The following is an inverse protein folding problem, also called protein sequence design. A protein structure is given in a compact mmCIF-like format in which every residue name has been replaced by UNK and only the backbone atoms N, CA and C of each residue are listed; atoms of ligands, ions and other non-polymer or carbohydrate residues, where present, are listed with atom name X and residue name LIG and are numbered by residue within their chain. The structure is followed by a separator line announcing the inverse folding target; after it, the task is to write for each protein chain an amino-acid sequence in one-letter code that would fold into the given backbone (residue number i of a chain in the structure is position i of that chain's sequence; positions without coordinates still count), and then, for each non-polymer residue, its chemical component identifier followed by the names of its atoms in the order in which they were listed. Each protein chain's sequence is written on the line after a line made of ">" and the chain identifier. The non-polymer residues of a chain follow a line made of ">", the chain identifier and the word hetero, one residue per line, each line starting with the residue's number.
data_IF_583665195692
#
_entry.id   IF_583665195692
#
_cell.length_a   1.000
_cell.length_b   1.000
_cell.length_c   1.000
_cell.angle_alpha   90.00
_cell.angle_beta   90.00
_cell.angle_gamma   90.00
#
_symmetry.space_group_name_H-M   'P 1'
#
loop_
_entity.id
_entity.type
_entity.pdbx_description
1 polymer ?
#
# COMPACT_ATOMS: atom_id res chain seq x y z
N UNK A 1 -17.64 5.50 -1.67
CA UNK A 1 -16.61 4.73 -1.05
C UNK A 1 -15.29 4.85 -2.30
N UNK A 2 -15.38 4.19 -3.41
CA UNK A 2 -14.07 4.10 -4.75
C UNK A 2 -13.81 5.51 -4.81
N UNK A 3 -14.69 6.67 -5.00
CA UNK A 3 -13.83 7.98 -5.38
C UNK A 3 -13.62 8.42 -4.37
N UNK A 4 -13.78 8.49 -3.02
CA UNK A 4 -13.00 8.78 -2.24
C UNK A 4 -11.63 8.37 -1.37
N UNK A 5 -11.75 6.78 -1.31
CA UNK A 5 -10.51 6.23 -1.19
C UNK A 5 -9.23 6.62 -2.74
N UNK A 6 -9.65 6.41 -4.01
CA UNK A 6 -8.73 7.26 -4.81
C UNK A 6 -8.37 8.71 -4.63
N UNK A 7 -8.92 9.29 -4.42
CA UNK A 7 -8.71 10.71 -4.06
C UNK A 7 -7.74 10.91 -2.98
N UNK A 8 -8.03 10.20 -1.73
CA UNK A 8 -6.89 9.88 -0.52
C UNK A 8 -5.50 9.38 -1.50
N UNK A 9 -5.79 9.21 -2.69
CA UNK A 9 -4.16 8.47 -2.78
C UNK A 9 -4.03 7.13 -3.07
N UNK A 10 -5.05 6.39 -2.70
CA UNK A 10 -4.91 4.55 -2.61
C UNK A 10 -4.92 4.59 -3.99
N UNK A 11 -3.69 3.65 -4.49
CA UNK A 11 -3.28 3.54 -6.38
C UNK A 11 -4.29 2.79 -6.85
N UNK A 12 -4.65 3.05 -7.86
CA UNK A 12 -6.00 2.34 -8.63
C UNK A 12 -5.42 1.04 -9.04
N UNK A 13 -4.38 1.18 -9.46
CA UNK A 13 -4.08 -0.71 -10.01
C UNK A 13 -4.25 -0.95 -8.83
N UNK A 14 -4.18 -1.22 -7.90
CA UNK A 14 -3.72 -1.73 -6.78
C UNK A 14 -5.55 -2.31 -6.30
N UNK A 15 -6.46 -1.88 -6.55
CA UNK A 15 -8.05 -1.97 -6.49
C UNK A 15 -7.80 -3.15 -5.68
N UNK A 16 -7.51 -4.22 -7.03
CA UNK A 16 -7.89 -5.91 -6.65
C UNK A 16 -7.32 -5.90 -5.57
N UNK A 17 -6.23 -5.09 -4.65
CA UNK A 17 -5.80 -5.99 -3.34
C UNK A 17 -6.87 -5.10 -2.24
N UNK A 18 -7.88 -4.42 -2.46
CA UNK A 18 -8.30 -4.28 -1.48
C UNK A 18 -9.39 -4.90 -0.42
N UNK A 19 -8.79 -4.77 0.67
CA UNK A 19 -9.23 -6.08 1.64
C UNK A 19 -8.98 -5.71 3.30
N UNK A 20 -9.83 -6.14 3.90
CA UNK A 20 -9.41 -5.92 5.46
C UNK A 20 -8.06 -6.33 5.87
N UNK A 21 -7.24 -5.02 6.01
CA UNK A 21 -6.23 -5.34 6.67
C UNK A 21 -5.57 -5.47 7.84
N UNK A 22 -4.87 -6.58 8.58
CA UNK A 22 -4.91 -7.53 10.01
C UNK A 22 -3.73 -5.90 10.58
N UNK A 23 -2.93 -5.39 9.49
CA UNK A 23 -1.58 -4.28 9.97
C UNK A 23 -2.67 -2.89 10.61
N UNK A 24 -4.07 -2.82 9.62
CA UNK A 24 -5.14 -1.70 10.56
C UNK A 24 -5.29 -1.74 11.59
N UNK A 25 -5.51 -3.21 12.09
CA UNK A 25 -5.99 -3.47 13.17
C UNK A 25 -4.68 -3.25 14.69
N UNK A 26 -3.40 -3.48 13.84
CA UNK A 26 -2.38 -2.96 14.53
C UNK A 26 -2.44 -1.89 15.11
N UNK A 27 -2.26 -0.86 13.79
CA UNK A 27 -2.27 0.45 13.86
C UNK A 27 -3.62 1.08 14.84
N UNK A 28 -4.50 0.88 14.99
CA UNK A 28 -5.83 0.78 16.21
C UNK A 28 -5.05 0.61 17.70
N UNK A 29 -4.80 -0.86 17.44
CA UNK A 29 -4.26 -0.69 19.02
C UNK A 29 -3.16 0.19 19.42
N UNK A 30 -2.39 0.42 18.67
CA UNK A 30 -1.19 1.23 19.00
C UNK A 30 -1.41 2.28 19.32
N UNK A 31 -2.88 3.30 18.83
CA UNK A 31 -3.08 4.58 18.82
C UNK A 31 -4.13 4.13 20.37
N UNK A 32 -4.83 2.98 20.32
CA UNK A 32 -5.70 3.17 21.38
C UNK A 32 -4.62 3.34 22.94
N UNK A 33 -3.34 2.70 22.22
CA UNK A 33 -2.42 3.07 23.69
C UNK A 33 -1.78 4.25 23.75
N UNK A 34 -1.49 4.75 22.72
CA UNK A 34 -0.71 6.22 23.04
C UNK A 34 -1.28 7.42 22.99
N UNK A 35 -2.99 6.93 22.75
CA UNK A 35 -4.08 8.19 22.72
C UNK A 35 -4.98 7.78 23.31
N UNK A 36 -5.36 7.29 24.50
CA UNK A 36 -6.43 6.53 24.90
C UNK A 36 -7.74 7.68 25.19
N UNK A 37 -7.23 8.99 25.48
CA UNK A 37 -8.14 9.95 25.51
C UNK A 37 -9.56 10.25 24.37
N UNK A 38 -8.83 9.85 23.00
CA UNK A 38 -9.54 10.45 21.63
C UNK A 38 -10.50 8.92 21.81
N UNK A 39 -10.49 7.93 22.15
CA UNK A 39 -11.16 6.73 21.94
C UNK A 39 -12.76 6.94 22.95
N UNK A 40 -12.09 7.79 23.47
CA UNK A 40 -13.48 8.01 25.09
C UNK A 40 -14.30 9.25 24.85
N UNK A 41 -13.23 10.41 24.34
CA UNK A 41 -13.95 11.55 23.57
C UNK A 41 -14.54 11.42 22.42
N UNK A 42 -14.09 10.39 21.38
CA UNK A 42 -15.27 10.39 20.56
C UNK A 42 -16.90 10.28 20.65
N UNK A 43 -16.75 9.49 21.68
CA UNK A 43 -18.48 9.21 22.07
C UNK A 43 -18.85 10.40 23.46
N UNK A 44 -18.28 10.90 24.12
CA UNK A 44 -18.48 11.69 25.36
C UNK A 44 -18.89 13.14 24.79
N UNK A 45 -18.19 13.82 23.94
CA UNK A 45 -17.76 15.60 23.45
C UNK A 45 -17.97 15.75 22.16
N UNK A 46 -19.01 16.92 22.29
CA UNK A 46 -20.01 16.88 21.25
C UNK A 46 -19.09 17.22 20.08
N UNK A 47 -18.14 18.02 19.81
CA UNK A 47 -17.17 18.40 19.00
C UNK A 47 -16.63 16.95 18.21
N UNK A 48 -16.77 15.86 18.71
CA UNK A 48 -16.23 14.68 17.73
C UNK A 48 -17.66 13.41 17.26
N UNK A 49 -18.00 14.73 16.17
CA UNK A 49 -19.34 13.54 16.17
C UNK A 49 -19.67 12.57 16.24
N UNK A 50 -20.08 12.89 17.81
CA UNK A 50 -20.47 11.43 18.70
C UNK A 50 -22.62 10.99 18.29
N UNK A 51 -22.23 11.04 17.40
CA UNK A 51 -24.15 10.83 17.42
C UNK A 51 -24.66 11.26 15.47
N UNK A 52 -23.47 11.11 13.83
CA UNK A 52 -24.03 10.86 13.59
C UNK A 52 -25.03 10.02 13.55
N UNK A 53 -26.26 10.20 12.85
CA UNK A 53 -27.14 9.03 13.25
C UNK A 53 -26.16 7.09 12.68
N UNK A 54 -25.71 7.50 11.85
CA UNK A 54 -24.48 6.54 11.01
C UNK A 54 -23.87 5.79 12.46
N UNK A 55 -22.96 6.52 12.52
CA UNK A 55 -22.04 5.89 14.16
C UNK A 55 -22.72 5.03 14.64
N UNK A 56 -24.20 5.48 15.32
CA UNK A 56 -24.58 5.10 16.51
C UNK A 56 -25.51 3.77 15.92
N UNK A 57 -26.03 3.62 14.22
CA UNK A 57 -26.54 2.92 13.90
C UNK A 57 -25.67 1.27 13.88
N UNK A 58 -24.40 1.88 13.87
CA UNK A 58 -23.50 0.66 13.65
C UNK A 58 -23.26 0.55 15.13
N UNK A 59 -23.36 1.11 15.95
CA UNK A 59 -22.88 0.63 17.50
C UNK A 59 -22.89 -0.93 17.90
N UNK A 60 -22.38 -1.86 18.79
CA UNK A 60 -22.45 -2.83 19.08
C UNK A 60 -21.71 -2.54 20.66
N UNK A 61 -22.72 -2.55 21.63
CA UNK A 61 -21.93 -2.00 23.14
C UNK A 61 -21.99 -3.16 23.78
N UNK A 62 -23.04 -3.74 24.35
CA UNK A 62 -23.46 -4.78 25.10
C UNK A 62 -23.09 -6.29 25.20
N UNK A 63 -22.66 -6.81 23.96
CA UNK A 63 -22.48 -8.25 23.36
C UNK A 63 -21.81 -8.89 24.64
N UNK A 64 -22.58 -9.34 25.82
CA UNK A 64 -22.33 -10.42 26.86
C UNK A 64 -21.60 -11.88 26.10
N UNK A 65 -20.49 -12.63 26.88
CA UNK A 65 -20.03 -13.16 26.64
C UNK A 65 -19.33 -14.35 27.93
N UNK A 66 -19.24 -15.80 28.28
CA UNK A 66 -18.56 -16.16 29.32
C UNK A 66 -17.65 -17.42 28.47
N UNK A 67 -16.14 -16.81 29.11
CA UNK A 67 -15.26 -18.19 28.56
C UNK A 67 -15.26 -19.44 28.92
N UNK A 68 -15.54 -20.43 27.75
CA UNK A 68 -15.30 -21.48 27.40
C UNK A 68 -13.96 -22.58 28.08
N UNK A 69 -13.00 -21.93 27.03
CA UNK A 69 -11.84 -21.96 27.38
C UNK A 69 -10.63 -20.79 26.73
N UNK A 70 -9.44 -20.75 26.93
CA UNK A 70 -8.47 -19.83 26.75
C UNK A 70 -7.29 -20.98 26.62
N UNK A 71 -6.72 -20.30 25.43
CA UNK A 71 -5.21 -21.39 25.24
C UNK A 71 -4.25 -20.00 24.21
N UNK A 72 -2.97 -19.70 24.50
CA UNK A 72 -2.38 -18.82 24.04
C UNK A 72 -2.97 -17.35 23.90
N UNK A 73 -3.48 -17.50 22.48
CA UNK A 73 -4.07 -16.19 22.08
C UNK A 73 -5.61 -16.12 21.95
N UNK A 74 -6.17 -17.30 22.06
CA UNK A 74 -7.55 -18.27 21.43
C UNK A 74 -8.38 -18.22 22.67
N UNK A 75 -9.55 -17.51 22.46
CA UNK A 75 -10.90 -17.72 23.66
C UNK A 75 -11.47 -18.62 22.80
N UNK A 76 -12.15 -18.99 23.82
CA UNK A 76 -13.49 -20.01 22.98
C UNK A 76 -14.80 -19.78 23.77
N UNK A 77 -15.42 -18.68 23.44
CA UNK A 77 -17.10 -18.21 23.77
C UNK A 77 -18.17 -19.39 24.32
N UNK A 78 -19.13 -18.88 24.74
CA UNK A 78 -19.95 -19.72 25.39
C UNK A 78 -21.01 -19.78 23.75
N UNK A 79 -20.63 -18.66 22.96
CA UNK A 79 -21.73 -18.25 21.64
C UNK A 79 -20.92 -18.55 20.65
N UNK A 80 -21.43 -18.74 19.59
CA UNK A 80 -20.92 -18.54 18.30
C UNK A 80 -21.49 -17.58 17.62
N UNK A 81 -20.32 -16.88 16.91
CA UNK A 81 -20.90 -15.69 15.90
C UNK A 81 -20.51 -16.27 14.43
N UNK A 82 -21.30 -15.30 13.83
CA UNK A 82 -20.36 -15.54 12.43
C UNK A 82 -19.11 -15.16 11.93
N UNK A 83 -18.39 -16.00 11.29
CA UNK A 83 -17.49 -15.96 10.71
C UNK A 83 -16.85 -14.29 10.16
N UNK A 84 -15.71 -14.17 11.14
CA UNK A 84 -15.11 -12.37 11.06
C UNK A 84 -16.27 -11.60 11.51
N UNK A 85 -17.38 -11.52 12.17
CA UNK A 85 -18.25 -10.75 12.67
C UNK A 85 -17.85 -10.01 13.54
N UNK A 86 -16.89 -10.42 14.19
CA UNK A 86 -16.45 -9.93 15.80
C UNK A 86 -14.79 -9.35 15.32
N UNK A 87 -14.66 -9.02 14.28
CA UNK A 87 -13.11 -8.56 13.97
C UNK A 87 -12.95 -6.64 14.00
N UNK A 88 -12.04 -6.72 14.68
CA UNK A 88 -11.83 -5.65 15.31
C UNK A 88 -12.63 -4.87 16.46
N UNK A 89 -13.33 -6.02 17.18
CA UNK A 89 -13.93 -5.63 18.28
C UNK A 89 -12.95 -5.57 19.58
N UNK A 90 -13.60 -5.30 20.25
CA UNK A 90 -12.67 -4.97 21.98
C UNK A 90 -13.64 -6.01 22.36
N UNK A 91 -12.98 -6.94 22.93
CA UNK A 91 -12.99 -7.87 24.28
C UNK A 91 -12.75 -7.08 25.81
N UNK A 92 -13.86 -7.37 26.75
CA UNK A 92 -13.50 -6.65 27.89
C UNK A 92 -13.80 -7.69 29.13
N UNK A 93 -12.82 -7.77 29.80
CA UNK A 93 -13.01 -8.33 30.88
C UNK A 93 -13.68 -7.47 31.94
N UNK A 94 -15.16 -8.54 32.28
CA UNK A 94 -15.74 -8.03 33.21
C UNK A 94 -15.45 -8.90 34.78
N UNK A 95 -15.00 -9.97 34.67
CA UNK A 95 -14.44 -10.91 35.45
C UNK A 95 -12.96 -11.55 36.09
N UNK A 96 -12.98 -12.35 36.54
CA UNK A 96 -11.61 -13.07 36.60
C UNK A 96 -10.56 -12.16 36.83
N UNK A 97 -9.19 -13.05 36.46
CA UNK A 97 -8.27 -11.96 37.28
C UNK A 97 -7.79 -10.90 36.48
N UNK A 98 -8.12 -10.62 35.19
CA UNK A 98 -7.87 -9.73 33.92
C UNK A 98 -9.29 -8.88 34.09
N UNK A 99 -9.85 -8.46 35.26
CA UNK A 99 -11.00 -7.68 35.12
C UNK A 99 -10.92 -6.36 35.06
N UNK A 100 -11.35 -5.85 34.30
CA UNK A 100 -10.88 -4.34 33.77
C UNK A 100 -9.99 -3.84 32.65
N UNK A 101 -9.43 -4.98 32.16
CA UNK A 101 -8.67 -5.32 31.20
C UNK A 101 -9.49 -5.37 29.59
N UNK A 102 -8.89 -5.05 28.54
CA UNK A 102 -9.61 -5.14 27.41
C UNK A 102 -8.64 -5.83 26.49
N UNK A 103 -9.14 -6.85 25.18
CA UNK A 103 -7.82 -6.81 24.24
C UNK A 103 -8.65 -6.99 22.83
N UNK A 104 -7.87 -6.79 22.13
CA UNK A 104 -8.57 -7.15 20.50
C UNK A 104 -8.56 -7.92 20.09
N UNK A 105 -9.84 -8.52 19.50
CA UNK A 105 -10.10 -9.51 18.55
C UNK A 105 -9.59 -8.94 17.03
N UNK A 106 -9.33 -9.87 16.67
CA UNK A 106 -8.37 -9.69 14.92
C UNK A 106 -9.13 -10.90 14.59
N UNK A 107 -10.08 -11.73 14.89
CA UNK A 107 -11.17 -12.43 13.79
C UNK A 107 -11.84 -13.14 14.83
N UNK A 108 -12.92 -14.27 14.10
CA UNK A 108 -13.32 -15.21 15.22
C UNK A 108 -14.04 -16.34 13.46
N UNK A 109 -14.10 -17.70 14.74
CA UNK A 109 -14.75 -18.70 13.69
C UNK A 109 -15.49 -19.28 14.53
N UNK A 110 -16.67 -19.09 14.64
CA UNK A 110 -17.89 -19.20 15.27
C UNK A 110 -17.92 -18.66 16.74
N UNK A 111 -17.20 -19.54 17.25
CA UNK A 111 -17.75 -19.10 19.28
C UNK A 111 -15.95 -18.83 18.84
N UNK A 112 -14.90 -19.48 18.26
CA UNK A 112 -13.15 -19.07 18.33
C UNK A 112 -13.01 -17.71 17.93
N UNK A 113 -12.19 -17.13 19.15
CA UNK A 113 -12.20 -15.67 18.47
C UNK A 113 -10.58 -15.67 19.30
N UNK A 114 -9.37 -14.94 18.19
CA UNK A 114 -8.63 -14.74 18.13
C UNK A 114 -8.20 -13.15 18.54
N UNK A 115 -7.40 -13.24 19.75
CA UNK A 115 -6.70 -12.18 20.31
C UNK A 115 -5.17 -11.55 19.79
N UNK A 116 -5.31 -10.11 19.54
CA UNK A 116 -4.22 -9.66 18.84
C UNK A 116 -2.59 -9.68 19.54
N UNK A 117 -1.74 -9.67 18.79
CA UNK A 117 -0.54 -10.05 19.58
C UNK A 117 0.16 -8.45 20.41
N UNK A 118 -0.01 -7.44 19.41
CA UNK A 118 -0.53 -6.13 20.77
C UNK A 118 -0.68 -6.13 22.11
N UNK A 119 0.11 -5.68 23.38
CA UNK A 119 -0.48 -5.51 24.18
C UNK A 119 -0.27 -6.70 24.94
N UNK A 120 -0.68 -6.85 26.40
CA UNK A 120 -0.40 -8.34 26.89
C UNK A 120 -1.79 -9.17 26.19
N UNK A 121 -0.92 -10.43 26.83
CA UNK A 121 -1.29 -11.94 27.01
C UNK A 121 -2.59 -11.97 27.38
N UNK A 122 -3.06 -13.15 27.51
CA UNK A 122 -4.72 -13.73 27.95
C UNK A 122 -4.01 -14.84 29.71
N UNK A 123 -3.30 -14.55 30.15
CA UNK A 123 -2.66 -15.35 31.39
C UNK A 123 -3.61 -14.88 31.95
N UNK A 124 -4.11 -16.28 33.19
CA UNK A 124 -5.08 -15.56 33.73
C UNK A 124 -6.63 -15.76 33.33
N UNK A 125 -6.85 -15.55 32.36
CA UNK A 125 -8.38 -16.04 31.67
C UNK A 125 -8.73 -17.47 31.71
N UNK A 126 -9.88 -17.70 32.64
CA UNK A 126 -10.41 -18.93 33.28
C UNK A 126 -11.66 -19.28 32.68
N UNK A 127 -11.75 -20.56 32.33
CA UNK A 127 -13.17 -21.38 32.02
C UNK A 127 -14.49 -20.27 33.06
N UNK A 128 -15.17 -19.93 33.16
CA UNK A 128 -16.45 -19.12 33.51
C UNK A 128 -16.12 -18.24 33.54
N UNK A 129 -15.11 -16.94 33.39
CA UNK A 129 -14.94 -15.49 33.11
C UNK A 129 -15.91 -14.92 32.01
N UNK A 130 -16.32 -13.68 32.66
CA UNK A 130 -17.26 -12.90 31.84
C UNK A 130 -16.16 -11.66 31.14
N UNK A 131 -17.46 -11.58 29.73
CA UNK A 131 -16.66 -10.51 29.03
C UNK A 131 -17.71 -9.77 28.60
N UNK A 132 -17.58 -8.67 28.26
CA UNK A 132 -18.19 -7.71 27.09
C UNK A 132 -17.69 -7.43 26.00
N UNK A 133 -18.39 -7.53 24.69
CA UNK A 133 -17.98 -7.33 23.51
C UNK A 133 -18.17 -5.98 22.43
N UNK A 134 -17.79 -5.08 22.23
CA UNK A 134 -18.05 -3.78 21.53
C UNK A 134 -17.60 -3.94 20.14
N UNK A 135 -17.61 -2.98 19.93
CA UNK A 135 -17.21 -1.96 18.56
C UNK A 135 -16.52 -0.62 18.41
N UNK A 136 -16.81 -0.23 19.78
CA UNK A 136 -16.44 1.38 20.26
C UNK A 136 -15.29 1.84 19.26
N UNK A 137 -14.23 1.47 19.81
CA UNK A 137 -13.04 1.41 19.82
C UNK A 137 -12.79 1.47 17.59
N UNK A 138 -13.51 0.40 17.23
CA UNK A 138 -13.58 0.22 16.00
C UNK A 138 -14.13 1.45 15.39
N UNK A 139 -14.78 1.72 15.89
CA UNK A 139 -15.81 2.92 14.79
C UNK A 139 -15.13 4.39 15.26
N UNK A 140 -14.58 4.57 16.28
CA UNK A 140 -13.68 6.20 16.36
C UNK A 140 -12.33 5.82 15.85
N UNK A 141 -11.66 4.73 15.21
CA UNK A 141 -11.14 4.60 14.83
C UNK A 141 -10.99 4.83 13.52
N UNK A 142 -12.27 4.34 12.68
CA UNK A 142 -12.62 4.40 11.08
C UNK A 142 -13.06 5.94 10.66
N UNK A 143 -13.55 6.91 12.10
CA UNK A 143 -13.79 7.97 11.90
C UNK A 143 -12.00 8.83 12.69
N UNK A 144 -11.55 7.91 12.73
CA UNK A 144 -10.38 8.88 13.28
C UNK A 144 -9.78 10.17 11.93
N UNK A 145 -9.67 9.74 10.73
CA UNK A 145 -8.95 10.29 9.37
C UNK A 145 -9.63 11.77 9.42
N UNK A 146 -10.97 11.93 10.18
CA UNK A 146 -11.36 13.24 9.82
C UNK A 146 -11.16 14.30 11.24
N UNK A 147 -10.41 13.85 11.97
CA UNK A 147 -9.96 14.71 12.86
C UNK A 147 -8.16 14.67 12.93
N UNK A 148 -7.86 13.84 12.28
CA UNK A 148 -6.50 14.50 11.91
C UNK A 148 -5.89 15.41 11.14
N UNK A 149 -5.09 16.32 12.11
CA UNK A 149 -4.80 17.86 11.28
C UNK A 149 -4.56 17.61 10.20
N UNK A 150 -5.66 18.32 9.35
CA UNK A 150 -5.58 18.19 7.45
C UNK A 150 -4.76 19.44 7.33
N UNK A 151 -3.43 19.04 7.02
CA UNK A 151 -2.94 19.93 5.94
C UNK A 151 -3.67 20.76 4.95
N UNK A 152 -4.03 21.98 4.91
CA UNK A 152 -5.20 22.54 3.62
C UNK A 152 -4.21 22.56 2.20
N UNK A 153 -2.94 22.17 2.20
CA UNK A 153 -2.16 22.38 0.85
C UNK A 153 -1.97 20.73 0.60
N UNK A 154 -2.14 19.99 0.90
CA UNK A 154 -2.24 18.44 1.09
C UNK A 154 -3.08 18.39 0.35
N UNK A 155 -3.02 17.63 -1.02
CA UNK A 155 -3.99 17.65 -2.06
C UNK A 155 -5.16 16.11 -1.64
N UNK A 156 -4.22 15.16 -1.16
CA UNK A 156 -4.82 14.09 -0.48
C UNK A 156 -5.87 14.01 0.44
N UNK A 157 -5.88 15.05 1.40
CA UNK A 157 -6.73 15.40 2.13
C UNK A 157 -7.62 16.50 2.23
N UNK A 158 -7.82 17.28 0.82
CA UNK A 158 -8.94 17.96 0.48
C UNK A 158 -10.33 17.76 0.65
N UNK A 159 -10.13 15.89 0.34
CA UNK A 159 -11.36 15.55 0.24
C UNK A 159 -12.33 15.50 2.40
N UNK A 160 -11.28 15.75 2.92
CA UNK A 160 -11.39 15.85 4.61
C UNK A 160 -12.23 17.36 4.67
N UNK A 161 -11.80 18.32 4.07
CA UNK A 161 -12.03 19.84 4.09
C UNK A 161 -13.61 20.34 3.24
N UNK A 162 -14.55 21.16 4.12
CA UNK A 162 -15.53 21.89 3.93
C UNK A 162 -15.26 23.15 3.57
N UNK A 163 -15.54 23.95 2.34
CA UNK A 163 -15.03 24.97 2.13
C UNK A 163 -13.74 25.60 3.09
N UNK A 164 -12.66 24.70 2.34
CA UNK A 164 -11.16 25.03 2.87
C UNK A 164 -10.78 24.82 4.08
N UNK A 165 -11.87 24.34 5.51
CA UNK A 165 -11.49 24.17 6.38
C UNK A 165 -11.54 22.46 6.65
N UNK A 166 -11.15 22.31 7.60
CA UNK A 166 -11.38 20.88 8.22
C UNK A 166 -12.81 20.47 8.33
N UNK A 167 -13.63 19.48 7.90
CA UNK A 167 -15.06 19.29 7.89
C UNK A 167 -15.17 18.81 9.70
N UNK A 168 -14.37 18.94 10.72
CA UNK A 168 -14.25 18.20 11.78
C UNK A 168 -13.38 18.68 12.20
N UNK A 169 -13.31 19.40 14.18
CA UNK A 169 -11.99 20.17 15.08
C UNK A 169 -11.12 18.73 14.67
N UNK A 170 -9.95 19.82 14.78
CA UNK A 170 -8.55 18.87 14.17
C UNK A 170 -8.21 18.48 15.90
N UNK A 171 -7.83 17.38 16.24
CA UNK A 171 -7.29 16.90 17.26
C UNK A 171 -5.57 17.83 17.23
N UNK A 172 -5.89 18.96 18.42
CA UNK A 172 -4.52 19.47 18.46
C UNK A 172 -3.06 18.30 18.47
N UNK A 173 -2.38 19.38 16.77
CA UNK A 173 -1.34 18.60 16.80
C UNK A 173 -0.04 18.28 17.65
N UNK A 174 -0.70 18.96 18.67
CA UNK A 174 0.37 18.66 19.86
C UNK A 174 0.05 17.63 21.39
N UNK A 175 -1.27 17.09 21.01
CA UNK A 175 -1.95 16.54 22.06
C UNK A 175 -2.35 14.78 20.91
N UNK A 176 -2.61 14.92 19.46
CA UNK A 176 -2.90 13.69 19.24
C UNK A 176 -1.63 12.95 18.63
N UNK A 177 -0.48 13.39 18.61
CA UNK A 177 0.80 12.94 17.66
C UNK A 177 1.76 13.99 18.39
N UNK A 178 2.04 14.61 19.49
CA UNK A 178 3.71 15.03 20.17
C UNK A 178 4.48 14.09 19.25
N UNK A 179 4.93 14.71 18.27
CA UNK A 179 5.66 14.06 16.48
C UNK A 179 7.10 14.47 16.71
N UNK A 180 8.30 13.68 17.38
CA UNK A 180 9.33 14.04 17.25
C UNK A 180 9.73 12.73 15.77
N UNK A 181 8.57 11.95 15.36
CA UNK A 181 8.52 11.19 13.66
C UNK A 181 8.20 12.44 12.67
N UNK A 182 7.90 14.00 12.90
CA UNK A 182 7.11 14.45 11.72
C UNK A 182 8.42 14.71 11.13
N UNK A 183 8.29 14.11 9.66
CA UNK A 183 9.16 14.39 8.46
C UNK A 183 9.06 15.79 8.14
N UNK A 184 9.95 16.31 8.02
CA UNK A 184 10.30 17.91 7.95
C UNK A 184 10.60 18.19 6.23
N UNK A 185 11.26 16.83 5.71
CA UNK A 185 11.87 16.59 4.61
C UNK A 185 13.61 17.33 5.01
N UNK A 186 13.88 17.84 5.99
CA UNK A 186 15.19 18.70 6.67
C UNK A 186 16.11 17.39 6.33
N UNK A 187 17.53 17.38 6.09
CA UNK A 187 18.37 16.09 6.27
C UNK A 187 19.90 16.90 5.72
N UNK A 188 20.55 15.84 6.25
CA UNK A 188 22.13 16.31 5.57
C UNK A 188 22.66 15.22 5.08
N UNK A 189 23.23 15.24 4.09
CA UNK A 189 23.86 14.17 3.38
C UNK A 189 23.19 13.85 1.71
N UNK A 190 22.75 12.56 1.07
CA UNK A 190 22.38 12.37 0.28
C UNK A 190 21.59 11.41 0.43
N UNK A 191 20.28 11.33 -0.14
CA UNK A 191 19.03 10.80 0.02
C UNK A 191 18.30 9.80 -1.41
N UNK A 192 18.21 8.45 -1.51
CA UNK A 192 17.76 8.35 -2.58
C UNK A 192 16.29 7.48 -2.00
N UNK A 193 15.57 7.80 -2.61
CA UNK A 193 13.94 7.20 -2.13
C UNK A 193 13.46 5.84 -3.45
N UNK A 194 13.23 4.57 -3.40
CA UNK A 194 12.32 3.97 -4.44
C UNK A 194 11.37 3.66 -4.01
N UNK A 195 10.31 3.94 -4.59
CA UNK A 195 8.93 3.73 -4.22
C UNK A 195 7.87 2.79 -5.12
N UNK A 196 7.31 1.87 -4.83
CA UNK A 196 6.11 1.13 -5.97
C UNK A 196 5.30 2.04 -6.05
N UNK A 197 4.49 2.35 -6.72
CA UNK A 197 3.36 3.02 -7.47
C UNK A 197 2.27 1.92 -7.22
N UNK A 198 2.01 0.92 -7.18
CA UNK A 198 1.04 -0.14 -6.67
C UNK A 198 1.21 -0.76 -5.41
N UNK A 199 1.89 0.07 -4.83
CA UNK A 199 1.55 -0.23 -3.12
C UNK A 199 0.68 -0.20 -2.29
N UNK A 200 -0.18 -1.37 -1.83
CA UNK A 200 -1.46 -0.89 -1.07
C UNK A 200 -1.70 -0.51 0.14
N UNK A 201 -0.15 -0.94 0.96
CA UNK A 201 -0.08 -0.61 2.58
C UNK A 201 0.85 0.54 2.70
N UNK A 202 1.50 0.88 1.97
CA UNK A 202 2.17 2.35 1.86
C UNK A 202 2.10 3.13 0.49
N UNK A 203 0.97 4.04 0.39
CA UNK A 203 0.53 4.24 -0.77
C UNK A 203 1.30 5.63 -1.59
N UNK A 204 1.67 5.90 -2.59
CA UNK A 204 2.64 6.31 -3.27
C UNK A 204 2.45 7.35 -3.03
N UNK A 205 1.61 8.29 -2.53
CA UNK A 205 1.11 9.77 -2.05
C UNK A 205 1.83 9.95 -1.04
N UNK A 206 2.55 9.35 -0.08
CA UNK A 206 3.84 9.43 0.87
C UNK A 206 4.51 9.52 0.07
N UNK A 207 5.57 8.89 -0.54
CA UNK A 207 6.57 9.79 -0.86
C UNK A 207 6.54 10.77 -1.60
N UNK A 208 5.31 11.12 -2.58
CA UNK A 208 4.80 12.74 -3.08
C UNK A 208 5.09 13.34 -2.35
N UNK A 209 3.95 13.27 -0.76
CA UNK A 209 4.00 14.01 0.17
C UNK A 209 5.71 14.67 0.97
N UNK A 210 6.11 13.68 0.68
CA UNK A 210 7.49 13.76 1.48
C UNK A 210 8.86 14.33 0.57
N UNK A 211 8.45 14.10 -0.76
CA UNK A 211 9.22 14.87 -1.82
C UNK A 211 8.93 16.06 -1.82
N UNK A 212 7.83 16.89 -1.94
CA UNK A 212 7.60 17.75 -1.41
C UNK A 212 8.21 18.31 -0.46
N UNK A 213 7.73 17.87 0.59
CA UNK A 213 8.50 18.30 1.64
C UNK A 213 10.48 18.52 1.91
N UNK A 214 10.66 17.98 1.26
CA UNK A 214 12.02 17.82 0.84
C UNK A 214 12.59 19.18 -0.14
N UNK A 215 11.76 19.26 -1.16
CA UNK A 215 12.15 20.18 -2.24
C UNK A 215 11.47 21.85 -1.81
N UNK A 216 10.77 22.01 -0.72
CA UNK A 216 10.75 23.04 0.21
C UNK A 216 11.71 23.43 1.45
N UNK A 217 12.38 22.29 2.09
CA UNK A 217 13.46 22.50 2.66
C UNK A 217 14.81 22.95 2.23
N UNK A 218 14.65 22.20 0.90
CA UNK A 218 16.43 22.17 0.33
C UNK A 218 16.41 23.63 -0.99
N UNK A 219 15.27 23.70 -1.40
CA UNK A 219 15.35 24.48 -2.32
C UNK A 219 15.36 24.08 -3.93
N UNK A 220 15.82 24.88 -4.30
CA UNK A 220 17.13 24.74 -5.78
C UNK A 220 18.20 23.83 -5.57
N UNK A 221 18.40 23.28 -3.90
CA UNK A 221 19.55 21.95 -4.60
C UNK A 221 18.98 20.51 -3.74
N UNK A 222 17.71 21.07 -3.95
CA UNK A 222 16.95 19.34 -3.75
C UNK A 222 17.54 17.99 -5.15
N UNK A 223 17.81 18.48 -6.18
CA UNK A 223 18.97 17.59 -6.90
C UNK A 223 19.86 17.52 -6.84
N UNK A 224 20.50 18.55 -5.93
CA UNK A 224 21.84 17.93 -5.20
C UNK A 224 21.96 17.12 -3.94
N UNK A 225 20.64 16.41 -3.53
CA UNK A 225 20.38 16.12 -2.25
C UNK A 225 19.70 14.78 -2.03
N UNK A 226 18.84 14.88 -2.84
CA UNK A 226 17.66 14.16 -2.95
C UNK A 226 17.38 13.36 -4.44
N UNK A 227 17.30 12.11 -4.58
CA UNK A 227 16.24 11.51 -5.89
C UNK A 227 15.25 10.41 -5.56
N UNK A 228 14.21 10.60 -6.35
CA UNK A 228 12.78 9.33 -5.96
C UNK A 228 12.51 9.07 -7.11
N UNK A 229 13.02 7.62 -6.91
CA UNK A 229 12.70 6.52 -8.30
C UNK A 229 11.25 6.07 -7.80
N UNK A 230 9.90 6.29 -9.07
CA UNK A 230 9.13 5.60 -9.20
C UNK A 230 9.29 4.40 -9.67
N UNK A 231 8.84 3.13 -9.30
CA UNK A 231 8.94 1.69 -9.84
C UNK A 231 7.01 1.11 -10.30
N UNK A 232 6.87 1.51 -11.41
CA UNK A 232 5.40 1.12 -12.00
C UNK A 232 5.21 -0.31 -11.85
N UNK A 233 4.11 -0.75 -11.04
CA UNK A 233 3.50 -2.34 -10.73
C UNK A 233 4.43 -2.62 -9.67
N UNK A 234 5.49 -1.82 -9.09
CA UNK A 234 6.10 -2.12 -7.64
C UNK A 234 5.34 -1.59 -6.55
N UNK A 235 5.08 -3.05 -6.08
CA UNK A 235 4.41 -3.29 -4.93
C UNK A 235 4.99 -3.48 -3.60
N UNK A 236 3.93 -3.44 -2.27
CA UNK A 236 4.68 -3.66 -0.89
C UNK A 236 6.18 -4.67 -1.09
N UNK A 237 7.09 -4.89 -1.21
CA UNK A 237 8.43 -5.48 -1.02
C UNK A 237 8.00 -6.37 -1.99
N UNK A 238 8.46 -7.64 -2.26
CA UNK A 238 8.58 -8.76 -3.24
C UNK A 238 7.25 -8.94 -3.66
N UNK A 239 6.66 -9.02 -4.91
CA UNK A 239 5.56 -9.73 -5.26
C UNK A 239 5.75 -10.98 -5.16
N UNK A 240 4.24 -11.92 -4.95
CA UNK A 240 4.60 -13.11 -4.49
C UNK A 240 4.30 -13.91 -6.45
N UNK A 241 4.86 -15.30 -6.18
CA UNK A 241 4.63 -15.42 -7.78
C UNK A 241 3.48 -15.62 -8.40
N UNK A 242 2.30 -15.97 -7.85
CA UNK A 242 1.10 -15.75 -8.38
C UNK A 242 0.73 -14.34 -9.34
N UNK A 243 1.26 -13.18 -8.45
CA UNK A 243 1.39 -11.88 -8.79
C UNK A 243 2.15 -11.14 -10.12
N UNK A 244 3.72 -11.67 -10.67
CA UNK A 244 4.40 -11.70 -11.55
C UNK A 244 3.80 -10.78 -13.09
N UNK A 245 2.32 -11.68 -12.73
CA UNK A 245 1.57 -10.92 -14.41
C UNK A 245 1.67 -9.38 -14.27
N UNK A 246 1.31 -8.84 -13.34
CA UNK A 246 0.94 -7.45 -12.43
C UNK A 246 2.21 -6.88 -11.58
N UNK A 247 3.07 -7.10 -11.12
CA UNK A 247 3.79 -6.86 -10.11
C UNK A 247 5.14 -7.65 -10.51
N UNK A 248 5.90 -6.47 -10.22
CA UNK A 248 7.85 -6.27 -10.41
C UNK A 248 8.51 -6.10 -9.14
N UNK A 249 9.13 -6.96 -9.14
CA UNK A 249 9.87 -7.13 -8.16
C UNK A 249 11.19 -5.74 -7.94
N UNK A 250 10.90 -5.35 -6.86
CA UNK A 250 11.66 -3.53 -6.68
C UNK A 250 13.58 -4.36 -6.20
N UNK A 251 14.04 -5.42 -6.00
CA UNK A 251 15.09 -5.93 -5.51
C UNK A 251 16.58 -4.87 -6.69
N UNK A 252 16.15 -5.66 -7.79
CA UNK A 252 17.33 -4.92 -8.20
C UNK A 252 17.23 -3.70 -8.56
N UNK A 253 15.81 -2.57 -8.36
CA UNK A 253 16.29 -1.06 -8.79
C UNK A 253 16.93 -0.85 -7.00
N UNK A 254 17.08 -1.46 -5.88
CA UNK A 254 17.34 -0.67 -4.29
C UNK A 254 19.09 -1.43 -4.57
N UNK A 255 18.87 -2.58 -5.38
CA UNK A 255 20.84 -2.51 -4.89
C UNK A 255 21.16 -1.55 -6.02
N UNK A 256 20.31 -1.38 -7.05
CA UNK A 256 21.26 -0.20 -7.90
C UNK A 256 21.20 1.35 -7.35
N UNK A 257 20.23 1.24 -6.46
CA UNK A 257 20.19 2.60 -5.58
C UNK A 257 21.19 2.87 -4.38
N UNK A 258 21.59 1.10 -3.92
CA UNK A 258 22.87 1.80 -2.95
C UNK A 258 23.78 1.88 -3.52
N UNK A 259 24.40 1.01 -4.79
CA UNK A 259 25.33 1.40 -5.14
C UNK A 259 26.01 2.87 -6.05
N UNK A 260 24.50 3.43 -6.91
CA UNK A 260 24.50 4.59 -6.99
C UNK A 260 24.74 5.71 -5.54
N UNK A 261 24.09 5.58 -4.62
CA UNK A 261 24.03 6.43 -3.80
C UNK A 261 25.80 5.92 -3.10
N UNK A 262 26.55 5.21 -3.10
CA UNK A 262 27.89 5.19 -2.66
C UNK A 262 28.77 5.47 -3.45
N UNK A 263 27.86 5.68 -4.97
CA UNK A 263 29.19 6.29 -5.74
C UNK A 263 28.95 7.83 -5.69
N UNK A 264 27.31 8.16 -5.23
CA UNK A 264 27.18 9.68 -5.39
C UNK A 264 28.13 10.26 -4.05
N UNK A 265 28.07 9.82 -2.91
CA UNK A 265 28.89 10.00 -1.57
C UNK A 265 30.34 9.74 -1.51
N UNK A 266 30.99 8.65 -2.55
CA UNK A 266 32.39 8.91 -2.19
C UNK A 266 32.83 9.37 -3.43
N UNK A 267 32.33 9.09 -4.24
CA UNK A 267 33.05 9.38 -5.52
C UNK A 267 32.61 10.67 -6.54
N UNK A 268 31.55 11.25 -5.81
CA UNK A 268 30.99 12.67 -6.16
C UNK A 268 30.00 12.37 -7.47
N UNK A 269 29.68 10.95 -7.84
CA UNK A 269 28.93 10.96 -9.07
C UNK A 269 27.52 10.59 -9.03
N UNK A 270 26.94 11.60 -9.33
CA UNK A 270 25.02 11.57 -9.30
C UNK A 270 24.63 10.43 -9.97
N UNK A 271 23.83 10.25 -9.05
CA UNK A 271 23.02 8.99 -10.11
C UNK A 271 21.30 9.88 -11.21
N UNK A 272 21.26 9.19 -11.93
CA UNK A 272 20.04 9.97 -13.00
C UNK A 272 19.01 10.36 -11.95
N UNK A 273 18.59 11.30 -12.98
CA UNK A 273 17.45 12.36 -12.69
C UNK A 273 16.24 11.57 -11.77
N UNK A 274 15.69 11.62 -10.59
CA UNK A 274 14.44 11.64 -10.23
C UNK A 274 13.20 10.93 -11.24
N UNK A 275 12.64 10.16 -11.08
CA UNK A 275 11.06 9.71 -11.86
C UNK A 275 10.47 11.11 -11.83
N UNK A 276 10.22 11.37 -12.94
CA UNK A 276 8.90 12.32 -13.19
C UNK A 276 7.85 11.78 -13.13
N UNK A 277 6.87 12.74 -12.76
CA UNK A 277 5.47 12.23 -12.24
C UNK A 277 4.54 13.43 -12.10
N UNK A 278 3.33 13.15 -12.37
CA UNK A 278 2.10 14.28 -12.24
C UNK A 278 1.09 13.45 -11.01
N UNK A 279 0.20 14.45 -10.64
CA UNK A 279 -1.02 13.99 -10.10
C UNK A 279 -2.19 13.98 -10.67
N UNK A 280 -3.32 13.69 -10.87
CA UNK A 280 -4.43 13.69 -11.67
C UNK A 280 -5.33 14.42 -10.65
N UNK A 281 -6.14 14.61 -11.12
CA UNK A 281 -7.61 14.81 -10.41
C UNK A 281 -8.23 14.17 -9.17
N UNK A 282 -7.63 12.58 -9.33
CA UNK A 282 -8.24 11.88 -8.10
C UNK A 282 -6.53 11.50 -7.20
N UNK A 283 -5.75 12.12 -7.12
CA UNK A 283 -4.27 12.60 -6.85
C UNK A 283 -3.57 10.85 -7.31
N UNK A 284 -4.16 10.78 -8.44
CA UNK A 284 -3.70 9.01 -8.66
C UNK A 284 -2.13 9.76 -9.05
N UNK A 285 -0.86 9.02 -9.05
CA UNK A 285 0.34 8.83 -9.51
C UNK A 285 -0.12 8.77 -10.77
N UNK A 286 0.37 9.76 -12.03
CA UNK A 286 0.90 9.12 -12.93
C UNK A 286 2.07 9.78 -13.89
N UNK A 287 3.22 8.46 -14.21
CA UNK A 287 3.83 8.20 -14.99
C UNK A 287 4.05 8.63 -16.25
N UNK A 288 5.41 9.57 -17.05
CA UNK A 288 5.29 9.81 -18.19
C UNK A 288 5.23 8.16 -19.29
N UNK A 289 4.56 8.59 -20.62
CA UNK A 289 4.70 7.16 -20.83
C UNK A 289 5.91 6.92 -22.25
N UNK A 290 7.35 7.67 -22.12
CA UNK A 290 8.11 7.45 -22.76
C UNK A 290 9.45 7.25 -21.85
N UNK A 291 10.39 6.61 -21.98
CA UNK A 291 12.01 6.21 -21.03
C UNK A 291 12.00 7.75 -21.05
N UNK A 292 12.72 8.78 -22.37
CA UNK A 292 13.26 9.81 -21.90
C UNK A 292 12.50 11.46 -21.01
N UNK A 293 10.67 11.12 -21.57
CA UNK A 293 10.20 11.93 -20.02
C UNK A 293 9.97 11.22 -18.50
N UNK A 294 10.01 10.29 -18.60
CA UNK A 294 10.03 9.87 -17.04
C UNK A 294 11.17 9.42 -16.48
N UNK A 295 12.04 9.48 -17.00
CA UNK A 295 13.68 9.55 -16.18
C UNK A 295 13.71 8.30 -15.74
N UNK A 296 14.76 7.97 -14.46
CA UNK A 296 14.86 7.33 -13.54
C UNK A 296 15.34 6.20 -14.36
N UNK A 297 15.35 4.79 -13.34
CA UNK A 297 15.76 3.21 -13.43
C UNK A 297 14.93 2.16 -13.90
N UNK A 298 13.57 2.53 -13.98
CA UNK A 298 12.71 1.71 -14.77
C UNK A 298 12.51 1.51 -16.19
N UNK A 299 12.58 0.56 -16.93
CA UNK A 299 12.10 0.76 -18.28
C UNK A 299 10.79 0.90 -18.28
N UNK A 300 10.36 1.73 -19.71
CA UNK A 300 8.47 1.60 -19.98
C UNK A 300 8.92 0.59 -20.98
N UNK A 301 7.43 0.05 -20.87
CA UNK A 301 7.35 -0.99 -21.72
C UNK A 301 5.26 -0.85 -21.93
N UNK A 302 5.11 -1.41 -23.46
CA UNK A 302 3.99 -0.61 -23.92
C UNK A 302 3.71 -2.47 -24.52
N UNK A 303 2.04 -2.91 -24.86
CA UNK A 303 2.04 -3.78 -25.20
C UNK A 303 0.87 -3.77 -26.18
N UNK A 304 1.06 -4.17 -27.02
CA UNK A 304 -0.47 -3.82 -28.13
C UNK A 304 -0.53 -5.17 -29.09
N UNK A 305 -1.98 -6.01 -29.24
CA UNK A 305 -2.35 -6.93 -29.69
C UNK A 305 -3.15 -6.78 -30.86
N UNK A 306 -3.39 -7.48 -32.25
CA UNK A 306 -3.92 -7.57 -33.35
C UNK A 306 -3.90 -8.77 -33.70
N UNK A 307 -5.08 -8.83 -34.10
CA UNK A 307 -5.44 -10.46 -34.27
C UNK A 307 -6.18 -10.11 -36.08
N UNK A 308 -5.59 -11.44 -36.87
CA UNK A 308 -6.15 -11.72 -38.05
C UNK A 308 -6.27 -12.65 -38.27
N UNK A 309 -7.74 -13.32 -38.13
CA UNK A 309 -7.54 -14.70 -38.96
C UNK A 309 -7.01 -16.26 -37.58
N UNK A 310 -7.48 -15.88 -37.09
CA UNK A 310 -7.35 -16.28 -34.99
C UNK A 310 -6.13 -16.61 -34.65
N UNK A 311 -5.67 -15.48 -35.33
CA UNK A 311 -3.99 -15.62 -34.86
C UNK A 311 -3.70 -13.95 -34.34
N UNK A 312 -2.79 -14.13 -33.48
CA UNK A 312 -2.74 -12.63 -32.56
C UNK A 312 -1.31 -12.49 -32.73
N UNK A 313 -0.87 -11.43 -33.25
CA UNK A 313 0.29 -10.54 -33.16
C UNK A 313 0.55 -9.49 -31.64
N UNK A 314 1.48 -9.87 -31.28
CA UNK A 314 1.86 -8.69 -30.08
C UNK A 314 2.86 -7.80 -30.29
N UNK A 315 2.70 -6.43 -30.50
CA UNK A 315 3.47 -5.49 -30.88
C UNK A 315 4.10 -5.00 -28.84
N UNK A 316 5.35 -5.36 -29.11
CA UNK A 316 6.14 -5.43 -27.75
C UNK A 316 6.98 -4.08 -27.95
N UNK A 317 6.82 -2.61 -27.38
CA UNK A 317 7.57 -1.74 -27.39
C UNK A 317 8.20 -1.23 -25.85
N UNK A 318 9.81 -1.37 -25.94
CA UNK A 318 10.43 -1.15 -24.98
C UNK A 318 11.47 -0.27 -24.83
N UNK A 319 11.57 0.88 -24.31
CA UNK A 319 12.75 1.76 -23.78
C UNK A 319 13.33 1.77 -22.14
N UNK A 320 14.12 1.73 -21.95
CA UNK A 320 15.03 2.43 -20.95
C UNK A 320 15.76 3.45 -21.04
N UNK A 321 15.54 4.55 -20.14
CA UNK A 321 15.85 5.67 -19.52
C UNK A 321 17.07 5.91 -19.07
N UNK A 322 18.32 4.81 -18.86
CA UNK A 322 19.44 5.08 -17.87
C UNK A 322 20.24 4.05 -18.31
N UNK A 323 19.43 2.73 -19.41
CA UNK A 323 20.52 1.82 -19.68
C UNK A 323 20.17 0.90 -21.02
N UNK A 324 20.23 -0.67 -21.12
CA UNK A 324 19.48 -0.97 -22.31
C UNK A 324 18.51 -1.87 -21.98
N UNK A 325 17.65 -2.49 -22.57
CA UNK A 325 16.97 -3.50 -22.69
C UNK A 325 17.58 -4.41 -23.18
N UNK A 326 17.73 -5.63 -22.95
CA UNK A 326 18.26 -6.57 -22.92
C UNK A 326 17.65 -7.71 -23.19
N UNK A 327 16.01 -7.93 -22.64
CA UNK A 327 15.41 -9.10 -22.48
C UNK A 327 13.82 -8.65 -22.79
N UNK A 328 12.82 -9.11 -23.36
CA UNK A 328 11.47 -8.86 -23.82
C UNK A 328 11.50 -10.62 -23.67
N UNK A 329 10.14 -10.84 -23.03
CA UNK A 329 9.45 -12.18 -22.73
C UNK A 329 8.32 -11.93 -22.73
N UNK A 330 6.70 -13.00 -23.19
CA UNK A 330 5.79 -12.61 -23.16
C UNK A 330 5.23 -14.21 -22.84
N UNK A 331 3.96 -13.78 -21.66
CA UNK A 331 3.08 -14.81 -21.38
C UNK A 331 2.11 -14.79 -22.42
N UNK A 332 1.49 -15.77 -22.66
CA UNK A 332 0.31 -15.48 -23.73
C UNK A 332 -1.04 -15.73 -22.66
N UNK A 333 -0.75 -16.85 -22.11
CA UNK A 333 -1.97 -16.53 -21.25
C UNK A 333 -2.01 -15.55 -19.80
N UNK A 334 -1.23 -14.90 -19.69
CA UNK A 334 -1.32 -14.58 -18.23
C UNK A 334 -1.24 -15.30 -17.01
N UNK A 335 -0.83 -16.27 -17.17
CA UNK A 335 -0.86 -17.15 -16.09
C UNK A 335 0.53 -17.48 -14.92
N UNK A 336 1.49 -16.60 -15.83
CA UNK A 336 2.88 -16.24 -14.82
C UNK A 336 4.11 -16.82 -15.38
N UNK A 337 3.80 -17.27 -16.08
CA UNK A 337 4.82 -18.37 -17.43
C UNK A 337 4.87 -17.47 -18.58
N UNK A 338 6.38 -17.13 -18.71
CA UNK A 338 6.93 -16.55 -19.82
C UNK A 338 6.83 -17.48 -21.33
N UNK A 339 6.29 -17.93 -22.17
CA UNK A 339 6.17 -18.98 -22.88
C UNK A 339 6.72 -18.47 -24.35
N UNK A 340 7.34 -17.17 -24.42
CA UNK A 340 8.49 -16.50 -25.56
C UNK A 340 9.61 -15.42 -24.54
N UNK A 341 10.26 -15.54 -25.66
CA UNK A 341 11.81 -14.66 -25.36
C UNK A 341 12.61 -14.02 -26.23
N UNK A 342 12.86 -12.96 -26.21
CA UNK A 342 13.49 -12.59 -27.26
C UNK A 342 15.48 -11.83 -26.50
N UNK A 343 16.08 -11.89 -26.97
CA UNK A 343 17.64 -11.14 -26.44
C UNK A 343 17.28 -10.34 -27.17
N UNK A 344 17.55 -8.93 -26.66
CA UNK A 344 17.60 -7.61 -27.23
C UNK A 344 19.03 -6.84 -26.57
N UNK A 345 19.66 -5.59 -27.31
CA UNK A 345 20.35 -4.69 -26.85
C UNK A 345 20.21 -3.59 -27.42
N UNK A 346 19.19 -2.33 -26.91
CA UNK A 346 19.24 -1.40 -27.19
C UNK A 346 18.63 -0.50 -26.44
N UNK A 347 18.60 0.46 -26.01
CA UNK A 347 17.97 2.21 -25.36
C UNK A 347 16.25 1.80 -25.62
N UNK A 348 16.01 1.78 -26.93
CA UNK A 348 14.68 1.04 -27.87
C UNK A 348 14.39 0.93 -28.47
N UNK A 349 13.56 -0.34 -28.55
CA UNK A 349 13.41 -1.82 -29.13
C UNK A 349 11.93 -2.13 -29.14
N UNK A 350 11.56 -2.32 -30.33
CA UNK A 350 9.81 -2.82 -30.74
C UNK A 350 10.42 -4.78 -31.22
N UNK A 351 9.38 -5.39 -30.68
CA UNK A 351 9.42 -6.64 -31.31
C UNK A 351 8.17 -7.14 -31.45
N UNK A 352 7.89 -8.14 -32.20
CA UNK A 352 6.61 -8.85 -32.70
C UNK A 352 6.70 -10.65 -32.06
N UNK A 353 5.79 -10.71 -31.53
CA UNK A 353 5.56 -12.09 -31.00
C UNK A 353 4.25 -13.01 -32.03
N UNK A 354 3.81 -13.91 -31.75
CA UNK A 354 2.85 -14.71 -32.37
C UNK A 354 2.07 -15.73 -31.87
N UNK A 355 0.72 -15.32 -31.65
CA UNK A 355 0.38 -16.65 -31.25
C UNK A 355 -1.50 -16.83 -31.19
N UNK A 356 -1.27 -18.41 -31.38
CA UNK A 356 -3.05 -18.89 -32.02
C UNK A 356 -3.56 -19.55 -30.68
N UNK A 357 -4.20 -18.96 -29.43
CA UNK A 357 -5.04 -19.74 -29.06
C UNK A 357 -6.24 -21.04 -29.42
N UNK A 358 -5.68 -21.87 -28.75
CA UNK A 358 -6.76 -23.32 -29.14
C UNK A 358 -8.06 -23.40 -28.65
N UNK A 359 -8.54 -22.55 -27.65
CA UNK A 359 -9.65 -22.19 -27.00
C UNK A 359 -10.40 -20.98 -26.91
N UNK A 360 -11.53 -20.97 -27.27
CA UNK A 360 -11.90 -19.59 -27.28
C UNK A 360 -12.10 -19.58 -25.86
N UNK A 361 -11.85 -17.87 -25.35
CA UNK A 361 -11.45 -17.66 -24.08
C UNK A 361 -11.24 -16.25 -24.01
N UNK A 362 -11.20 -15.43 -22.74
CA UNK A 362 -10.33 -14.12 -22.24
C UNK A 362 -9.07 -14.21 -22.09
N UNK A 363 -7.98 -13.79 -22.51
CA UNK A 363 -6.92 -13.58 -22.14
C UNK A 363 -6.31 -12.37 -21.59
N UNK A 364 -4.89 -12.64 -20.82
CA UNK A 364 -4.21 -11.50 -20.10
C UNK A 364 -2.97 -11.90 -20.92
N UNK A 365 -2.66 -11.50 -22.14
CA UNK A 365 -0.91 -11.71 -22.46
C UNK A 365 -0.61 -10.58 -21.83
N UNK A 366 1.01 -10.97 -21.03
CA UNK A 366 1.36 -10.01 -20.48
C UNK A 366 3.31 -10.29 -20.82
N UNK A 367 3.50 -9.17 -21.54
CA UNK A 367 4.86 -8.70 -21.94
C UNK A 367 5.70 -8.04 -20.27
N UNK A 368 7.00 -9.13 -20.33
CA UNK A 368 8.11 -8.41 -19.24
C UNK A 368 9.40 -7.86 -20.17
N UNK A 369 9.59 -7.21 -19.18
CA UNK A 369 10.57 -6.59 -20.11
C UNK A 369 12.16 -6.56 -19.01
N UNK A 370 13.22 -6.29 -19.08
CA UNK A 370 14.08 -6.79 -18.12
C UNK A 370 15.74 -5.44 -19.03
N UNK A 371 15.65 -4.86 -17.88
CA UNK A 371 16.97 -4.02 -18.60
C UNK A 371 18.65 -4.52 -18.52
N UNK A 372 19.50 -3.82 -18.61
CA UNK A 372 21.21 -4.09 -18.89
C UNK A 372 21.55 -4.05 -16.99
N UNK A 373 20.59 -3.32 -16.56
CA UNK A 373 21.01 -3.44 -14.83
C UNK A 373 21.43 -4.69 -13.92
N UNK A 374 22.55 -4.26 -13.29
CA UNK A 374 23.97 -5.42 -12.48
C UNK A 374 24.56 -4.83 -11.90
N UNK A 375 23.93 -5.23 -10.50
CA UNK A 375 24.45 -4.89 -9.03
C UNK A 375 25.24 -6.18 -8.44
N UNK A 376 26.52 -5.72 -7.41
CA UNK A 376 27.01 -6.49 -6.91
C UNK A 376 26.26 -7.33 -5.07
N UNK A 377 26.50 -8.09 -5.76
CA UNK A 377 25.22 -8.85 -4.59
C UNK A 377 23.59 -9.10 -4.98
N UNK A 378 23.46 -8.39 -6.25
CA UNK A 378 22.15 -7.91 -6.68
C UNK A 378 21.19 -9.20 -6.86
N UNK A 379 20.47 -9.76 -6.83
CA UNK A 379 19.21 -10.91 -7.80
C UNK A 379 19.72 -10.48 -9.31
N UNK A 380 19.72 -11.42 -9.65
CA UNK A 380 20.04 -11.73 -11.36
C UNK A 380 19.03 -11.82 -12.20
N UNK A 381 19.45 -10.44 -12.91
CA UNK A 381 17.99 -10.11 -13.56
C UNK A 381 18.04 -8.90 -13.11
N UNK A 382 17.78 -7.79 -14.20
CA UNK A 382 18.06 -6.49 -14.18
C UNK A 382 16.64 -5.99 -13.71
N UNK A 383 16.39 -4.41 -13.57
CA UNK A 383 15.06 -3.66 -13.24
C UNK A 383 14.14 -4.26 -14.81
N UNK A 384 13.04 -4.64 -13.90
CA UNK A 384 12.03 -4.91 -14.89
C UNK A 384 10.98 -3.83 -14.68
N UNK A 385 9.73 -4.11 -16.00
CA UNK A 385 8.52 -3.43 -15.99
C UNK A 385 7.63 -4.56 -16.31
N UNK A 386 6.13 -4.41 -16.36
CA UNK A 386 5.24 -5.17 -16.74
C UNK A 386 4.13 -4.93 -17.61
N UNK A 387 3.64 -5.27 -18.82
CA UNK A 387 2.54 -4.48 -19.40
C UNK A 387 1.63 -5.71 -19.83
N UNK A 388 0.17 -5.57 -20.35
CA UNK A 388 -0.67 -6.42 -20.28
C UNK A 388 -2.15 -6.59 -21.05
N UNK A 389 -2.45 -6.88 -21.74
CA UNK A 389 -3.39 -6.49 -22.92
C UNK A 389 -4.73 -7.65 -22.66
N UNK A 390 -6.06 -7.38 -22.56
CA UNK A 390 -7.09 -8.21 -22.74
C UNK A 390 -7.22 -8.62 -24.05
N UNK A 391 -7.69 -9.80 -24.48
CA UNK A 391 -7.98 -10.67 -25.76
C UNK A 391 -9.06 -11.00 -25.94
N UNK A 392 -9.46 -11.34 -26.76
CA UNK A 392 -10.83 -12.38 -26.64
C UNK A 392 -10.28 -13.47 -27.84
N UNK A 393 -10.27 -14.48 -27.74
CA UNK A 393 -10.01 -15.53 -28.54
C UNK A 393 -11.76 -16.27 -28.72
N UNK A 394 -11.77 -16.33 -30.28
CA UNK A 394 -13.08 -16.78 -30.61
C UNK A 394 -12.80 -18.36 -31.16
#
# INVERSE_FOLDING_TARGET
>A
ALRAILSTGYPRHSLWLLRPLAVGLTMLDFLRYKFPRYFEDFWQKPEYVPGSEEFRAALVDDLRGVVRSAEGRRIVLDKAYADQELYGYTMEFLSGELAGQWRRILGNLGAAVVIGNVGPGIEGVKPGDQVRLNNRDLIAWRALHRYLACDPEEPTMKLLLTDGTPACRTLEPEAAFGDPGRTEGRFAGKMIVVFGTDDPLMWPTVAVRYHRLVRKALGAKCDEHFRLYFLEHGGHGAPLPSLLHRQVPNRSTVYKAMEDLLAWVEEQRPPVASTTYALDALNQLVLPPTAAARKGYQPVLHLNAREENGQFTFQVEAEDPDNRVVRIQLDYEGDGKFDASREVNAERVVVSFTHRYQKAGIYYPTALVTDSTTSLGGPVGGIQNVAWVRVLAR
#
